data_IF_861358464786
#
_entry.id   IF_861358464786
#
_cell.length_a   1.000
_cell.length_b   1.000
_cell.length_c   1.000
_cell.angle_alpha   90.00
_cell.angle_beta   90.00
_cell.angle_gamma   90.00
#
_symmetry.space_group_name_H-M   'P 1'
#
loop_
_entity.id
_entity.type
_entity.pdbx_description
1 polymer ?
#
# COMPACT_ATOMS: atom_id res chain seq x y z
N UNK A 1 -3.39 9.37 14.63
CA UNK A 1 -2.43 8.90 14.23
C UNK A 1 -2.13 7.78 13.40
N UNK A 2 -1.25 8.03 12.39
CA UNK A 2 -1.39 6.94 11.04
C UNK A 2 -0.13 6.81 11.13
N UNK A 3 0.42 5.74 10.31
CA UNK A 3 2.24 5.93 9.46
C UNK A 3 1.81 5.82 8.36
N UNK A 4 3.11 7.15 8.23
CA UNK A 4 3.47 7.52 6.72
C UNK A 4 4.92 6.78 6.24
N UNK A 5 4.50 6.21 5.00
CA UNK A 5 5.74 5.45 4.61
C UNK A 5 6.10 6.75 2.96
N UNK A 6 6.65 7.53 3.09
CA UNK A 6 6.98 7.96 1.97
C UNK A 6 8.37 7.27 1.03
N UNK A 7 7.72 7.11 -0.38
CA UNK A 7 8.72 6.36 -1.59
C UNK A 7 9.72 6.86 -1.91
N UNK A 8 9.49 8.21 -2.16
CA UNK A 8 10.30 9.20 -2.97
C UNK A 8 11.87 9.68 -1.78
N UNK A 9 11.56 9.85 -0.60
CA UNK A 9 12.53 10.19 0.33
C UNK A 9 12.92 9.14 1.85
N UNK A 10 11.89 7.90 1.59
CA UNK A 10 12.27 7.01 2.11
C UNK A 10 11.60 7.25 3.68
N UNK A 11 11.16 8.77 3.82
CA UNK A 11 10.47 8.50 5.20
C UNK A 11 9.76 7.91 5.86
N UNK A 12 9.86 7.61 7.15
CA UNK A 12 8.90 6.28 7.74
C UNK A 12 8.48 7.05 9.24
N UNK A 13 7.29 7.25 9.69
CA UNK A 13 6.70 7.69 10.70
C UNK A 13 5.53 7.88 10.98
N UNK A 14 5.24 8.48 12.10
CA UNK A 14 3.26 8.71 12.55
C UNK A 14 2.99 9.97 12.36
N UNK A 15 2.47 10.34 11.94
CA UNK A 15 1.60 11.30 11.06
C UNK A 15 -0.01 11.68 11.81
N UNK A 16 -0.24 12.91 11.80
CA UNK A 16 -2.08 13.24 12.24
C UNK A 16 -2.48 13.19 10.29
N UNK A 17 -3.59 12.25 10.40
CA UNK A 17 -4.05 12.67 8.95
C UNK A 17 -5.17 13.52 8.72
N UNK A 18 -4.80 14.43 8.10
CA UNK A 18 -5.29 15.74 7.80
C UNK A 18 -6.42 15.52 6.09
N UNK A 19 -6.85 14.54 5.96
CA UNK A 19 -7.17 14.16 4.47
C UNK A 19 -6.53 13.71 3.25
N UNK A 20 -5.45 13.89 3.58
CA UNK A 20 -4.03 13.99 2.24
C UNK A 20 -2.85 13.80 3.13
N UNK A 21 -2.39 12.26 2.12
CA UNK A 21 -1.02 11.73 2.51
C UNK A 21 0.28 12.53 2.26
N UNK A 22 0.97 13.79 2.49
CA UNK A 22 2.06 14.27 2.53
C UNK A 22 3.39 13.96 2.75
N UNK A 23 4.41 13.98 2.11
CA UNK A 23 5.50 13.73 3.22
C UNK A 23 5.92 15.09 3.80
N UNK A 24 5.87 14.93 5.25
CA UNK A 24 6.80 16.12 5.57
C UNK A 24 8.52 16.59 5.40
N UNK A 25 8.91 15.43 5.30
CA UNK A 25 10.09 15.91 4.61
C UNK A 25 10.81 16.22 3.33
N UNK A 26 10.04 16.41 2.68
CA UNK A 26 9.97 16.07 1.00
C UNK A 26 9.32 16.87 0.57
N UNK A 27 7.99 16.76 0.89
CA UNK A 27 6.70 17.62 0.51
C UNK A 27 5.95 16.36 -0.79
N UNK A 28 6.23 15.34 -1.22
CA UNK A 28 5.95 14.36 -1.73
C UNK A 28 4.66 13.70 -1.61
N UNK A 29 3.62 13.66 -2.51
CA UNK A 29 2.46 12.81 -2.22
C UNK A 29 2.81 11.98 -2.70
N UNK A 30 3.66 11.11 -3.07
CA UNK A 30 4.36 9.44 -3.94
C UNK A 30 4.05 8.91 -2.22
N UNK A 31 3.46 8.94 -1.28
CA UNK A 31 3.66 8.05 -0.12
C UNK A 31 2.01 6.88 0.12
N UNK A 32 2.68 6.37 1.06
CA UNK A 32 1.74 5.03 1.34
C UNK A 32 1.57 4.95 2.74
N UNK A 33 -0.13 4.74 3.38
CA UNK A 33 -0.40 4.54 4.37
C UNK A 33 0.23 3.06 4.80
N UNK A 34 1.20 2.80 5.73
CA UNK A 34 1.81 1.62 6.24
C UNK A 34 0.44 1.63 7.76
N UNK A 35 -0.59 1.15 7.34
CA UNK A 35 -1.44 0.06 8.47
C UNK A 35 -0.23 -0.87 9.10
N UNK A 36 0.07 -0.83 10.43
CA UNK A 36 1.14 -2.29 10.19
C UNK A 36 0.02 -3.11 10.66
N UNK A 37 -0.04 -4.70 10.19
CA UNK A 37 -0.49 -5.72 10.47
C UNK A 37 -0.78 -6.04 11.71
N UNK A 38 -0.02 -5.58 12.64
CA UNK A 38 0.03 -5.78 14.21
C UNK A 38 -0.98 -4.62 14.65
N UNK A 39 -1.47 -3.92 14.27
CA UNK A 39 -2.80 -3.10 14.31
C UNK A 39 -4.11 -3.71 13.82
N UNK A 40 -4.08 -4.80 12.96
CA UNK A 40 -5.65 -5.27 12.68
C UNK A 40 -5.97 -6.34 13.57
N UNK A 41 -6.79 -6.44 14.06
CA UNK A 41 -7.52 -7.50 14.97
C UNK A 41 -7.76 -8.84 13.81
N UNK A 42 -7.45 -9.98 14.68
CA UNK A 42 -7.48 -11.19 14.13
C UNK A 42 -8.94 -11.31 12.99
N UNK A 43 -9.96 -10.54 13.55
CA UNK A 43 -11.22 -10.44 12.82
C UNK A 43 -11.04 -9.83 11.48
N UNK A 44 -10.20 -8.83 11.57
CA UNK A 44 -9.86 -8.07 10.30
C UNK A 44 -8.78 -8.69 9.10
N UNK A 45 -7.96 -9.30 10.20
CA UNK A 45 -7.23 -9.98 9.50
C UNK A 45 -7.56 -11.12 8.70
N UNK A 46 -8.54 -11.73 8.81
CA UNK A 46 -9.59 -12.70 8.22
C UNK A 46 -10.41 -12.15 6.94
N UNK A 47 -11.00 -11.11 7.48
CA UNK A 47 -11.69 -10.35 6.78
C UNK A 47 -11.36 -9.75 5.35
N UNK A 48 -9.80 -9.31 5.46
CA UNK A 48 -8.97 -9.15 4.55
C UNK A 48 -8.43 -10.12 3.43
N UNK A 49 -8.45 -11.59 4.48
CA UNK A 49 -7.88 -12.65 4.07
C UNK A 49 -8.84 -13.58 2.89
N UNK A 50 -10.25 -12.97 3.48
CA UNK A 50 -11.21 -14.06 2.84
C UNK A 50 -11.56 -12.91 1.76
N UNK A 51 -11.23 -11.74 1.74
CA UNK A 51 -11.50 -10.93 0.62
C UNK A 51 -11.21 -11.79 -1.08
N UNK A 52 -12.64 -11.59 -1.43
CA UNK A 52 -12.59 -12.22 -3.08
C UNK A 52 -11.54 -11.27 -3.81
N UNK A 53 -10.43 -11.33 -4.11
CA UNK A 53 -9.83 -10.50 -5.40
C UNK A 53 -11.15 -10.41 -6.69
N UNK A 54 -12.01 -9.52 -7.06
CA UNK A 54 -12.71 -9.67 -8.32
C UNK A 54 -11.88 -9.87 -9.39
N UNK A 55 -12.07 -10.68 -10.18
CA UNK A 55 -11.49 -11.70 -11.27
C UNK A 55 -10.98 -9.99 -12.40
N UNK A 56 -11.52 -9.10 -12.44
CA UNK A 56 -11.00 -7.65 -13.17
C UNK A 56 -9.59 -7.15 -12.64
N UNK A 57 -9.85 -7.61 -11.28
CA UNK A 57 -8.50 -7.08 -11.04
C UNK A 57 -7.62 -8.68 -10.15
N UNK A 58 -7.72 -9.29 -10.92
CA UNK A 58 -7.12 -10.81 -10.53
C UNK A 58 -5.66 -10.62 -11.84
N UNK A 59 -4.62 -10.27 -11.39
CA UNK A 59 -3.40 -10.59 -12.14
C UNK A 59 -3.15 -11.78 -12.62
N UNK A 60 -3.39 -12.16 -14.30
CA UNK A 60 -2.72 -13.26 -14.59
C UNK A 60 -1.86 -13.79 -14.90
N UNK A 61 -1.10 -14.64 -14.31
CA UNK A 61 0.47 -14.48 -14.43
C UNK A 61 0.75 -14.85 -16.31
N UNK A 62 -0.04 -14.95 -17.06
CA UNK A 62 0.10 -15.47 -18.37
C UNK A 62 -0.16 -14.14 -19.15
N UNK A 63 -0.47 -13.03 -18.85
CA UNK A 63 -0.17 -11.48 -19.08
C UNK A 63 1.66 -11.30 -18.72
N UNK A 64 2.64 -11.89 -18.77
CA UNK A 64 3.76 -11.70 -18.68
C UNK A 64 4.71 -12.63 -19.85
N UNK A 65 4.05 -12.46 -20.89
CA UNK A 65 4.79 -12.65 -22.11
C UNK A 65 5.52 -11.62 -22.24
N UNK A 66 6.81 -11.37 -21.93
CA UNK A 66 8.21 -10.68 -22.09
C UNK A 66 8.58 -11.04 -23.29
N UNK A 67 8.17 -9.95 -24.37
CA UNK A 67 8.06 -10.85 -25.79
C UNK A 67 9.94 -9.88 -25.99
N UNK A 68 10.64 -11.24 -25.56
CA UNK A 68 11.90 -10.76 -25.14
C UNK A 68 12.75 -11.38 -26.92
N UNK A 69 12.44 -10.88 -27.71
CA UNK A 69 13.02 -10.69 -29.08
C UNK A 69 14.63 -9.93 -28.96
N UNK A 70 15.74 -10.39 -29.01
CA UNK A 70 17.07 -10.45 -28.91
C UNK A 70 17.82 -11.05 -28.48
#
# INVERSE_FOLDING_TARGET
MARLQCRSCGFDGEIEWDGQFVCPSCGSTNTRAAIATAELSDAEIEMIANSEIPEEFRWNSDDLDDGGDR
#
